data_IF_336713311185
#
_entry.id   IF_336713311185
#
_cell.length_a   1.000
_cell.length_b   1.000
_cell.length_c   1.000
_cell.angle_alpha   90.00
_cell.angle_beta   90.00
_cell.angle_gamma   90.00
#
_symmetry.space_group_name_H-M   'P 1'
#
loop_
_entity.id
_entity.type
_entity.pdbx_description
1 polymer ?
#
# COMPACT_ATOMS: atom_id res chain seq x y z
N UNK A 1 8.67 -52.54 17.64
CA UNK A 1 8.39 -51.35 17.92
C UNK A 1 9.38 -50.54 17.63
N UNK A 2 9.86 -50.12 16.39
CA UNK A 2 10.84 -49.19 15.99
C UNK A 2 10.63 -48.39 14.64
N UNK A 3 9.19 -48.97 14.15
CA UNK A 3 8.92 -47.69 12.89
C UNK A 3 7.89 -47.23 12.49
N UNK A 4 6.98 -47.03 14.05
CA UNK A 4 6.08 -45.65 14.10
C UNK A 4 6.62 -44.61 14.47
N UNK A 5 8.34 -44.12 15.50
CA UNK A 5 8.64 -42.97 15.72
C UNK A 5 8.84 -41.95 14.24
N UNK A 6 9.41 -42.62 13.63
CA UNK A 6 10.46 -42.28 12.22
C UNK A 6 8.52 -41.62 11.68
N UNK A 7 7.45 -42.09 11.94
CA UNK A 7 6.70 -41.70 10.17
C UNK A 7 6.21 -39.97 11.55
N UNK A 8 6.01 -40.55 13.06
CA UNK A 8 4.97 -39.33 13.30
C UNK A 8 5.99 -38.06 13.45
N UNK A 9 7.60 -37.82 13.48
CA UNK A 9 8.79 -37.01 13.59
C UNK A 9 8.40 -36.53 12.21
N UNK A 10 7.67 -37.08 11.30
CA UNK A 10 7.96 -36.00 9.63
C UNK A 10 6.67 -35.80 9.58
N UNK A 11 5.73 -36.06 10.40
CA UNK A 11 4.33 -35.70 10.04
C UNK A 11 4.32 -33.98 11.06
N UNK A 12 4.58 -34.47 12.11
CA UNK A 12 5.14 -32.98 12.81
C UNK A 12 6.10 -32.00 12.27
N UNK A 13 6.78 -32.43 11.15
CA UNK A 13 7.72 -31.21 10.89
C UNK A 13 6.82 -30.73 9.54
N UNK A 14 5.99 -31.66 8.72
CA UNK A 14 4.98 -30.78 7.25
C UNK A 14 3.82 -30.52 8.12
N UNK A 15 3.43 -30.03 9.37
CA UNK A 15 2.19 -29.33 9.86
C UNK A 15 2.95 -28.15 10.17
N UNK A 16 4.21 -27.73 10.73
CA UNK A 16 4.92 -26.33 11.05
C UNK A 16 5.69 -26.21 10.24
N UNK A 17 5.54 -26.36 9.07
CA UNK A 17 6.02 -25.35 7.73
C UNK A 17 5.24 -24.32 7.59
N UNK A 18 4.10 -24.69 6.83
CA UNK A 18 2.95 -23.31 6.69
C UNK A 18 3.00 -22.03 7.72
N UNK A 19 3.46 -21.95 8.40
CA UNK A 19 3.61 -21.09 9.55
C UNK A 19 4.24 -19.51 9.08
N UNK A 20 5.26 -19.75 8.26
CA UNK A 20 6.03 -19.00 7.68
C UNK A 20 6.16 -17.85 6.75
N UNK A 21 4.74 -17.79 6.42
CA UNK A 21 4.31 -16.61 5.69
C UNK A 21 2.96 -15.79 6.07
N UNK A 22 3.29 -14.87 7.19
CA UNK A 22 1.87 -13.94 7.33
C UNK A 22 2.42 -12.73 6.79
N UNK A 23 1.48 -11.85 6.27
CA UNK A 23 1.00 -10.71 5.88
C UNK A 23 1.05 -9.74 7.28
N UNK A 24 2.13 -8.57 6.87
CA UNK A 24 1.72 -7.66 7.75
C UNK A 24 1.58 -6.27 8.13
N UNK A 25 0.48 -5.76 8.75
CA UNK A 25 0.02 -4.72 8.87
C UNK A 25 0.53 -3.62 9.65
N UNK A 26 0.91 -2.34 8.49
CA UNK A 26 1.33 -1.38 9.07
C UNK A 26 0.76 -0.15 9.42
N UNK A 27 1.12 0.95 10.17
CA UNK A 27 -0.03 2.00 10.79
C UNK A 27 0.92 2.94 11.47
N UNK A 28 0.36 3.86 10.64
CA UNK A 28 1.14 5.38 11.13
C UNK A 28 0.41 5.61 12.16
N UNK A 29 1.15 6.14 13.70
CA UNK A 29 0.93 5.99 14.96
C UNK A 29 1.14 7.54 15.57
N UNK A 30 2.06 8.68 14.59
CA UNK A 30 2.17 9.54 14.81
C UNK A 30 2.50 10.89 12.89
N UNK A 31 2.34 11.92 13.17
CA UNK A 31 2.44 12.43 12.44
C UNK A 31 3.84 12.77 11.73
N UNK A 32 4.50 13.09 10.64
CA UNK A 32 6.18 13.15 10.91
C UNK A 32 6.25 12.24 9.04
N UNK A 33 7.76 12.20 9.00
CA UNK A 33 8.40 11.88 7.89
C UNK A 33 8.19 10.07 7.48
N UNK A 34 7.38 9.74 6.20
CA UNK A 34 7.17 8.35 6.23
C UNK A 34 8.39 8.04 6.33
N UNK A 35 9.70 7.98 5.96
CA UNK A 35 10.94 7.13 6.19
C UNK A 35 11.31 6.72 7.81
N UNK A 36 10.69 7.72 8.43
CA UNK A 36 10.91 7.67 9.96
C UNK A 36 10.17 6.43 10.84
N UNK A 37 11.21 5.19 10.90
CA UNK A 37 10.42 4.52 11.54
C UNK A 37 10.00 4.42 13.17
N UNK A 38 10.07 5.71 13.60
CA UNK A 38 9.22 5.99 14.37
C UNK A 38 7.60 6.58 14.46
N UNK A 39 7.39 7.13 12.94
CA UNK A 39 6.49 7.09 13.07
C UNK A 39 5.36 6.10 12.85
N UNK A 40 5.71 4.83 12.45
CA UNK A 40 5.07 3.20 12.12
C UNK A 40 4.71 2.33 13.38
N UNK A 41 3.47 2.11 13.64
CA UNK A 41 3.66 0.84 14.87
C UNK A 41 4.30 -0.71 14.59
N UNK A 42 4.95 -0.81 13.90
CA UNK A 42 6.10 -1.94 13.30
C UNK A 42 7.56 -1.16 13.60
N UNK A 43 7.86 -0.12 14.11
CA UNK A 43 9.26 0.60 13.99
C UNK A 43 9.55 0.81 12.93
N UNK A 44 9.21 0.49 11.81
CA UNK A 44 9.83 0.72 10.27
C UNK A 44 8.27 0.82 9.41
N UNK A 45 9.14 1.80 8.32
CA UNK A 45 7.79 2.07 6.97
C UNK A 45 8.18 0.25 6.19
N UNK A 46 6.56 0.48 5.93
CA UNK A 46 6.50 -0.71 4.84
C UNK A 46 7.19 -0.25 3.70
N UNK A 47 8.07 -1.25 3.11
CA UNK A 47 9.14 -1.15 2.18
C UNK A 47 9.22 -2.24 0.83
N UNK A 48 9.89 -2.12 0.23
CA UNK A 48 10.25 -2.86 -1.22
C UNK A 48 10.72 -3.91 -0.53
N UNK A 49 10.50 -5.38 -0.68
CA UNK A 49 11.48 -6.76 -0.44
C UNK A 49 11.13 -8.07 0.11
N UNK A 50 9.64 -7.76 0.45
CA UNK A 50 9.30 -9.20 0.98
C UNK A 50 7.61 -9.32 0.79
N UNK A 51 7.84 -10.40 1.02
CA UNK A 51 6.09 -11.65 0.52
C UNK A 51 4.74 -11.18 1.02
N UNK A 52 4.14 -10.92 0.21
CA UNK A 52 2.68 -11.17 -0.30
C UNK A 52 1.41 -10.58 0.97
N UNK A 53 1.05 -9.35 0.15
CA UNK A 53 -0.38 -8.70 0.86
C UNK A 53 -0.06 -7.99 2.03
N UNK A 54 1.16 -7.60 2.37
CA UNK A 54 0.87 -6.45 3.18
C UNK A 54 0.00 -5.67 3.26
N UNK A 55 -0.15 -4.69 4.49
CA UNK A 55 -1.65 -3.74 4.58
C UNK A 55 -0.86 -2.52 4.96
N UNK A 56 -1.67 -1.74 4.71
CA UNK A 56 -0.86 0.26 4.98
C UNK A 56 -2.15 0.75 5.08
N UNK A 57 -1.99 1.23 7.01
CA UNK A 57 -3.30 2.40 6.81
C UNK A 57 -2.60 3.42 7.40
N UNK A 58 -2.42 4.74 6.49
CA UNK A 58 -2.34 5.91 6.89
C UNK A 58 -3.44 6.62 8.07
N UNK A 59 -2.79 6.91 9.15
CA UNK A 59 -3.65 7.66 10.13
C UNK A 59 -3.91 9.40 10.43
N UNK A 60 -2.13 9.29 9.98
CA UNK A 60 -1.58 10.57 10.37
C UNK A 60 -1.07 11.22 9.09
N UNK A 61 -0.78 12.40 9.22
CA UNK A 61 0.27 13.54 8.21
C UNK A 61 1.59 12.74 8.08
N UNK A 62 1.72 12.67 6.86
CA UNK A 62 2.94 11.88 6.61
C UNK A 62 3.69 12.73 5.27
N UNK A 63 5.02 13.22 5.68
CA UNK A 63 5.76 13.87 4.47
C UNK A 63 6.27 12.70 3.42
N UNK A 64 6.29 12.44 2.43
CA UNK A 64 7.48 11.89 1.47
C UNK A 64 8.66 13.16 0.92
N UNK A 65 9.62 12.84 1.58
CA UNK A 65 10.90 13.23 1.68
C UNK A 65 11.96 12.66 0.53
N UNK A 66 11.48 11.59 0.08
CA UNK A 66 11.88 10.95 -1.28
C UNK A 66 10.94 10.44 -1.79
N UNK A 67 11.21 9.73 -2.91
CA UNK A 67 10.27 8.90 -3.88
C UNK A 67 10.17 7.55 -3.11
N UNK A 68 9.05 7.45 -2.71
CA UNK A 68 8.57 5.80 -1.98
C UNK A 68 8.06 4.86 -3.00
N UNK A 69 8.62 3.48 -2.58
CA UNK A 69 8.09 2.39 -3.28
C UNK A 69 7.88 1.09 -2.82
N UNK A 70 6.69 0.41 -2.51
CA UNK A 70 6.28 -0.57 -1.62
C UNK A 70 5.75 -1.47 -1.96
N UNK A 71 5.74 -3.07 -1.25
CA UNK A 71 4.63 -3.74 -1.80
C UNK A 71 3.38 -4.30 -1.07
N UNK A 72 2.31 -3.85 -1.11
CA UNK A 72 1.05 -3.94 -0.29
C UNK A 72 0.01 -4.18 -1.28
N UNK A 73 -0.80 -4.87 -0.86
CA UNK A 73 -2.24 -5.49 -1.65
C UNK A 73 -3.00 -4.54 -1.20
N UNK A 74 -2.90 -3.25 0.09
CA UNK A 74 -3.74 -2.42 0.80
C UNK A 74 -3.24 -1.42 1.30
N UNK A 75 -3.60 -0.17 1.05
CA UNK A 75 -3.43 1.16 1.48
C UNK A 75 -4.81 1.79 1.35
N UNK A 76 -4.61 1.97 2.58
CA UNK A 76 -5.74 2.98 3.28
C UNK A 76 -5.26 4.62 3.57
N UNK A 77 -5.61 5.78 3.22
CA UNK A 77 -5.87 6.93 4.06
C UNK A 77 -6.72 7.20 4.55
N UNK A 78 -6.91 7.12 5.36
CA UNK A 78 -8.10 7.79 6.48
C UNK A 78 -8.67 9.00 6.60
N UNK A 79 -9.67 8.84 7.02
CA UNK A 79 -10.36 10.90 6.74
C UNK A 79 -9.32 11.52 7.39
N UNK A 80 -8.25 11.10 8.64
CA UNK A 80 -7.34 12.09 9.06
C UNK A 80 -6.19 11.93 8.84
N UNK A 81 -5.89 10.54 7.92
CA UNK A 81 -4.64 10.90 7.35
C UNK A 81 -4.31 11.34 6.30
N UNK A 82 -2.69 11.74 5.57
CA UNK A 82 -2.37 12.83 4.38
C UNK A 82 -0.99 12.29 4.29
N UNK A 83 -0.72 12.00 2.99
CA UNK A 83 0.02 11.87 1.99
C UNK A 83 0.41 13.19 1.13
N UNK A 84 1.89 13.73 2.05
CA UNK A 84 2.12 15.21 1.38
C UNK A 84 3.59 14.49 0.90
N UNK A 85 3.87 15.41 -0.49
CA UNK A 85 5.30 15.88 -0.57
C UNK A 85 5.58 15.34 -2.17
N UNK A 86 6.50 16.65 -2.30
CA UNK A 86 6.82 16.69 -4.16
C UNK A 86 7.82 15.27 -4.84
N UNK A 87 7.24 14.17 -4.38
CA UNK A 87 7.89 12.31 -4.61
C UNK A 87 6.82 11.60 -5.55
N UNK A 88 7.26 10.42 -5.56
CA UNK A 88 6.48 9.78 -6.32
C UNK A 88 5.99 8.62 -5.13
N UNK A 89 4.70 8.43 -5.06
CA UNK A 89 4.43 7.25 -4.11
C UNK A 89 3.79 6.25 -5.07
N UNK A 90 4.94 5.10 -5.08
CA UNK A 90 4.14 4.49 -6.22
C UNK A 90 3.89 2.84 -5.27
N UNK A 91 3.15 2.01 -5.21
CA UNK A 91 2.62 1.05 -5.03
C UNK A 91 2.58 -0.61 -5.86
N UNK A 92 3.22 -1.54 -5.63
CA UNK A 92 3.71 -2.84 -6.12
C UNK A 92 3.14 -3.94 -5.69
N UNK A 93 2.14 -4.81 -6.31
CA UNK A 93 1.81 -6.40 -5.99
C UNK A 93 1.46 -7.19 -7.04
N UNK A 94 2.51 -8.25 -6.90
CA UNK A 94 1.98 -9.26 -7.99
C UNK A 94 0.78 -9.99 -8.44
N UNK A 95 -0.04 -9.38 -6.97
CA UNK A 95 -1.91 -9.56 -7.66
C UNK A 95 -2.23 -8.44 -7.74
N UNK A 96 -3.36 -8.31 -6.94
CA UNK A 96 -4.37 -6.64 -7.01
C UNK A 96 -4.34 -5.74 -6.01
N UNK A 97 -3.46 -4.94 -6.09
CA UNK A 97 -3.18 -3.51 -5.68
C UNK A 97 -4.66 -2.79 -5.30
N UNK A 98 -4.95 -2.45 -3.90
CA UNK A 98 -6.34 -1.64 -3.84
C UNK A 98 -6.25 -0.22 -3.05
N UNK A 99 -6.08 0.79 -3.67
CA UNK A 99 -5.78 1.74 -2.51
C UNK A 99 -7.52 2.54 -2.30
N UNK A 100 -7.62 3.32 -1.00
CA UNK A 100 -8.67 3.86 -0.51
C UNK A 100 -7.92 5.08 0.03
N UNK A 101 -8.85 6.03 -0.44
CA UNK A 101 -8.36 7.86 0.20
C UNK A 101 -9.75 8.01 0.64
N UNK A 102 -9.70 8.23 1.77
CA UNK A 102 -10.65 9.10 2.73
C UNK A 102 -10.12 10.59 3.48
N UNK A 103 -8.70 10.25 3.03
CA UNK A 103 -7.90 11.91 3.67
C UNK A 103 -7.93 12.47 2.07
N UNK A 104 -6.66 12.75 2.90
CA UNK A 104 -5.58 13.95 1.72
C UNK A 104 -4.28 13.19 0.72
N UNK A 105 -4.42 13.31 -0.61
CA UNK A 105 -3.05 12.86 -1.16
C UNK A 105 -2.41 13.97 -1.69
N UNK A 106 -1.67 14.62 -1.32
CA UNK A 106 -0.86 15.27 -2.41
C UNK A 106 0.34 15.46 -2.69
N UNK A 107 0.72 14.90 -3.98
CA UNK A 107 2.33 13.94 -4.18
C UNK A 107 2.69 14.78 -5.50
N UNK A 108 3.60 14.34 -5.95
CA UNK A 108 4.38 14.18 -7.71
C UNK A 108 3.57 13.94 -8.32
N UNK A 109 3.25 12.32 -7.98
CA UNK A 109 2.96 11.37 -8.78
C UNK A 109 2.26 9.84 -8.01
N UNK A 110 0.97 9.30 -8.40
CA UNK A 110 0.68 8.28 -7.56
C UNK A 110 0.89 6.95 -9.32
N UNK A 111 1.55 5.82 -8.59
CA UNK A 111 2.45 4.81 -9.66
C UNK A 111 1.95 3.39 -8.99
N UNK A 112 0.67 2.76 -9.76
CA UNK A 112 0.84 1.09 -8.81
C UNK A 112 1.43 0.07 -10.31
N UNK A 113 2.18 -0.74 -9.42
CA UNK A 113 2.41 -1.89 -10.57
C UNK A 113 1.87 -3.19 -10.39
N UNK A 114 1.93 -3.59 -11.82
CA UNK A 114 0.99 -5.11 -11.87
C UNK A 114 0.04 -5.45 -12.15
N UNK A 115 -0.38 -6.49 -12.81
CA UNK A 115 -1.33 -6.60 -13.90
C UNK A 115 -2.72 -6.04 -12.69
N UNK A 116 -3.27 -5.89 -12.32
CA UNK A 116 -4.31 -5.52 -11.54
C UNK A 116 -3.87 -4.21 -10.49
N UNK A 117 -4.80 -2.97 -10.57
CA UNK A 117 -5.03 -1.98 -9.48
C UNK A 117 -6.21 -1.63 -9.27
N UNK A 118 -6.75 -1.15 -8.08
CA UNK A 118 -8.00 -0.31 -8.08
C UNK A 118 -7.80 0.75 -7.03
N UNK A 119 -8.23 2.46 -7.13
CA UNK A 119 -7.82 3.53 -6.75
C UNK A 119 -9.66 3.56 -6.02
N UNK A 120 -10.04 3.75 -5.09
CA UNK A 120 -11.07 4.36 -4.73
C UNK A 120 -10.80 5.49 -4.00
N UNK A 121 -10.94 6.71 -4.17
CA UNK A 121 -11.13 8.34 -3.73
C UNK A 121 -12.21 9.00 -3.21
N UNK A 122 -11.85 8.88 -2.34
CA UNK A 122 -13.32 9.64 -1.20
C UNK A 122 -13.03 10.68 -1.12
N UNK A 123 -12.05 11.48 -1.26
CA UNK A 123 -11.28 12.88 -0.40
C UNK A 123 -10.49 13.66 -1.75
N UNK A 124 -9.49 14.58 -1.39
CA UNK A 124 -8.64 15.16 -1.99
C UNK A 124 -7.63 14.34 -2.57
N UNK A 125 -7.06 14.43 -3.49
CA UNK A 125 -6.47 13.82 -4.29
C UNK A 125 -5.67 14.73 -5.43
N UNK A 126 -4.34 14.77 -5.01
CA UNK A 126 -3.30 16.47 -6.07
C UNK A 126 -2.42 15.23 -7.10
N UNK A 127 -2.25 15.27 -7.73
CA UNK A 127 -1.20 14.99 -8.37
C UNK A 127 -0.05 15.90 -9.38
N UNK A 128 0.85 16.34 -9.52
CA UNK A 128 1.48 17.29 -9.82
C UNK A 128 2.07 16.58 -11.70
N UNK A 129 2.12 15.53 -11.51
CA UNK A 129 3.11 15.13 -12.43
C UNK A 129 2.28 14.08 -13.22
N UNK A 130 1.28 13.03 -12.33
CA UNK A 130 0.13 11.90 -12.87
C UNK A 130 0.02 11.19 -12.27
N UNK A 131 -1.34 10.31 -12.83
CA UNK A 131 -1.68 9.39 -11.77
C UNK A 131 -1.72 8.17 -13.35
N UNK A 132 -0.94 7.27 -12.24
CA UNK A 132 -0.93 5.70 -13.34
C UNK A 132 -1.27 4.72 -12.58
N UNK A 133 -2.40 4.15 -12.49
CA UNK A 133 -3.54 3.07 -12.14
C UNK A 133 -3.40 1.61 -13.14
N UNK A 134 -2.64 0.78 -13.07
CA UNK A 134 -2.55 -0.54 -13.67
C UNK A 134 -4.00 -1.46 -13.67
N UNK A 135 -4.76 -1.00 -13.90
CA UNK A 135 -5.77 -1.65 -13.59
C UNK A 135 -7.29 -0.78 -13.49
N UNK A 136 -8.40 -0.94 -13.13
CA UNK A 136 -9.82 -0.19 -12.94
C UNK A 136 -9.82 1.45 -11.75
N UNK A 137 -9.91 2.08 -11.87
CA UNK A 137 -9.93 3.39 -11.47
C UNK A 137 -11.75 3.63 -11.12
N UNK A 138 -11.99 3.68 -9.94
CA UNK A 138 -13.21 3.82 -9.43
C UNK A 138 -13.66 5.47 -8.61
N UNK A 139 -13.63 6.02 -9.23
CA UNK A 139 -13.88 7.31 -8.76
C UNK A 139 -15.22 7.86 -8.23
N UNK A 140 -15.63 7.93 -7.26
CA UNK A 140 -16.58 8.20 -6.42
C UNK A 140 -16.30 9.85 -6.18
N UNK A 141 -16.65 10.92 -7.16
CA UNK A 141 -16.39 12.05 -7.84
C UNK A 141 -17.38 12.68 -6.50
N UNK A 142 -17.02 13.08 -5.01
CA UNK A 142 -17.79 14.17 -4.73
C UNK A 142 -17.95 15.52 -5.09
N UNK A 143 -18.98 15.93 -5.55
CA UNK A 143 -19.06 17.33 -6.25
C UNK A 143 -18.54 18.47 -5.70
N UNK A 144 -17.67 19.57 -5.82
CA UNK A 144 -17.57 20.31 -5.17
C UNK A 144 -15.79 21.11 -5.91
N UNK A 145 -14.66 20.24 -6.73
CA UNK A 145 -13.60 20.57 -7.57
C UNK A 145 -13.54 20.76 -9.12
N UNK A 146 -13.46 21.29 -9.45
CA UNK A 146 -13.13 21.16 -10.99
C UNK A 146 -11.96 20.11 -11.65
N UNK A 147 -12.27 19.28 -12.43
CA UNK A 147 -11.48 18.22 -12.54
C UNK A 147 -11.50 18.26 -13.96
N UNK A 148 -9.68 18.52 -14.41
CA UNK A 148 -9.72 18.61 -16.03
C UNK A 148 -9.45 17.11 -15.85
N UNK A 149 -9.82 16.04 -16.79
CA UNK A 149 -9.61 14.72 -16.64
C UNK A 149 -8.87 14.36 -17.98
N UNK A 150 -7.40 14.52 -18.28
CA UNK A 150 -6.68 14.29 -19.17
C UNK A 150 -6.48 12.68 -19.97
N UNK A 151 -7.60 12.04 -20.45
CA UNK A 151 -7.36 10.67 -20.42
C UNK A 151 -6.45 10.62 -21.60
N UNK A 152 -5.68 10.35 -21.51
CA UNK A 152 -4.27 9.83 -22.51
C UNK A 152 -4.21 8.28 -22.78
N UNK A 153 -4.89 7.77 -23.85
CA UNK A 153 -5.18 6.64 -24.20
C UNK A 153 -3.95 5.95 -24.63
N UNK A 154 -2.42 5.53 -23.95
CA UNK A 154 -1.16 4.84 -25.05
C UNK A 154 -1.91 3.67 -25.37
N UNK A 155 -1.92 3.28 -26.58
CA UNK A 155 -1.85 2.07 -27.42
C UNK A 155 -1.10 1.72 -27.70
#
# INVERSE_FOLDING_TARGET
MKKIITNTVFLILFLFIPLLISATVYTTISDGNWADGANWDQGSPPSFGWGNSDEVYVKHEMTLTADVSMQSSYVEISSSGKILGNNTFKITMTNLVQIINDGEINVKQISTGYQKASLRNNADLITNDGLSISGSMDTILNYGTEIEVILRLIH
#
